data_IF_527383755092
#
_entry.id   IF_527383755092
#
_cell.length_a   1.000
_cell.length_b   1.000
_cell.length_c   1.000
_cell.angle_alpha   90.00
_cell.angle_beta   90.00
_cell.angle_gamma   90.00
#
_symmetry.space_group_name_H-M   'P 1'
#
loop_
_entity.id
_entity.type
_entity.pdbx_description
1 polymer ?
#
# COMPACT_ATOMS: atom_id res chain seq x y z
N UNK A 1 60.98 -14.56 7.03
CA UNK A 1 62.83 -15.06 7.92
C UNK A 1 61.76 -16.89 8.37
N UNK A 2 62.87 -17.04 7.65
CA UNK A 2 63.08 -18.62 8.16
C UNK A 2 63.72 -18.48 10.03
N UNK A 3 63.31 -19.42 10.10
CA UNK A 3 63.61 -19.95 12.31
C UNK A 3 65.04 -19.97 12.17
N UNK A 4 65.83 -20.39 11.22
CA UNK A 4 67.04 -20.49 11.27
C UNK A 4 68.46 -19.63 10.70
N UNK A 5 68.05 -18.27 10.19
CA UNK A 5 68.54 -17.56 9.24
C UNK A 5 69.47 -16.68 10.05
N UNK A 6 70.91 -16.93 9.98
CA UNK A 6 71.96 -16.16 11.10
C UNK A 6 72.31 -14.68 10.55
N UNK A 7 71.19 -13.65 10.39
CA UNK A 7 71.51 -12.07 10.27
C UNK A 7 72.39 -11.76 10.87
N UNK A 8 73.51 -11.51 10.76
CA UNK A 8 74.79 -10.50 11.25
C UNK A 8 75.11 -9.16 10.81
N UNK A 9 74.72 -8.81 9.48
CA UNK A 9 74.76 -7.74 8.59
C UNK A 9 73.24 -7.40 7.61
N UNK A 10 73.43 -6.47 7.30
CA UNK A 10 72.01 -5.99 6.00
C UNK A 10 72.18 -7.17 5.23
N UNK A 11 72.94 -7.43 4.34
CA UNK A 11 73.46 -7.93 3.23
C UNK A 11 73.05 -9.48 3.46
N UNK A 12 72.45 -9.98 4.77
CA UNK A 12 72.66 -11.38 4.99
C UNK A 12 71.06 -11.90 4.89
N UNK A 13 70.40 -10.40 5.45
CA UNK A 13 69.19 -10.23 4.93
C UNK A 13 68.93 -10.81 3.36
N UNK A 14 69.45 -10.33 2.39
CA UNK A 14 69.14 -10.63 1.07
C UNK A 14 69.39 -11.93 0.85
N UNK A 15 70.62 -12.90 1.31
CA UNK A 15 71.26 -13.85 1.73
C UNK A 15 69.91 -15.25 2.37
N UNK A 16 69.43 -14.49 3.25
CA UNK A 16 68.94 -15.99 4.61
C UNK A 16 67.49 -15.39 4.19
N UNK A 17 66.99 -14.16 4.02
CA UNK A 17 65.39 -14.01 4.00
C UNK A 17 64.30 -14.43 2.41
N UNK A 18 64.00 -14.58 2.35
CA UNK A 18 63.07 -14.65 1.06
C UNK A 18 61.94 -13.79 0.52
N UNK A 19 62.29 -13.35 -0.22
CA UNK A 19 61.19 -11.81 -0.65
C UNK A 19 59.69 -12.40 -1.26
N UNK A 20 59.19 -11.40 -0.69
CA UNK A 20 57.49 -12.05 -0.68
C UNK A 20 57.24 -11.44 -2.13
N UNK A 21 58.33 -10.45 -2.58
CA UNK A 21 57.50 -10.08 -4.29
C UNK A 21 57.81 -11.59 -5.25
N UNK A 22 58.90 -12.35 -4.61
CA UNK A 22 59.39 -13.12 -5.13
C UNK A 22 58.24 -14.16 -5.59
N UNK A 23 58.01 -15.09 -4.75
CA UNK A 23 57.11 -15.82 -4.32
C UNK A 23 55.51 -14.92 -5.02
N UNK A 24 54.93 -13.66 -5.04
CA UNK A 24 53.93 -13.24 -5.39
C UNK A 24 54.25 -13.78 -7.15
N UNK A 25 55.54 -12.88 -7.95
CA UNK A 25 55.38 -13.09 -9.00
C UNK A 25 55.68 -14.39 -9.62
N UNK A 26 55.42 -15.54 -8.76
CA UNK A 26 55.56 -17.04 -9.09
C UNK A 26 54.80 -17.50 -9.14
N UNK A 27 53.45 -17.04 -7.89
CA UNK A 27 52.02 -17.49 -8.11
C UNK A 27 51.36 -16.93 -9.05
N UNK A 28 51.85 -15.34 -9.95
CA UNK A 28 51.20 -15.25 -10.99
C UNK A 28 51.55 -15.99 -11.88
N UNK A 29 52.53 -16.28 -12.45
CA UNK A 29 52.87 -16.91 -13.68
C UNK A 29 52.25 -18.60 -13.43
N UNK A 30 52.24 -18.80 -12.46
CA UNK A 30 51.84 -20.41 -12.53
C UNK A 30 50.07 -20.77 -12.20
N UNK A 31 49.69 -19.28 -11.71
CA UNK A 31 48.18 -19.62 -11.64
C UNK A 31 47.63 -18.18 -12.14
N UNK A 32 46.57 -18.16 -13.08
CA UNK A 32 45.67 -17.17 -13.94
C UNK A 32 44.46 -16.53 -13.06
N UNK A 33 44.03 -17.26 -11.82
CA UNK A 33 43.36 -16.99 -11.20
C UNK A 33 43.32 -15.86 -10.26
N UNK A 34 42.64 -16.07 -8.94
CA UNK A 34 42.81 -15.36 -7.73
C UNK A 34 44.27 -15.27 -6.92
N UNK A 35 45.14 -14.94 -6.60
CA UNK A 35 46.00 -15.24 -6.08
C UNK A 35 45.87 -14.50 -4.39
N UNK A 36 45.85 -14.95 -3.05
CA UNK A 36 46.34 -14.39 -1.92
C UNK A 36 47.75 -14.58 -1.09
N UNK A 37 48.08 -13.34 -0.93
CA UNK A 37 49.08 -13.74 0.27
C UNK A 37 48.88 -12.89 1.81
N UNK A 38 48.77 -13.41 2.33
CA UNK A 38 48.27 -13.10 3.78
C UNK A 38 49.48 -13.07 4.92
N UNK A 39 50.01 -12.46 4.84
CA UNK A 39 51.36 -12.07 5.91
C UNK A 39 50.85 -11.43 7.08
N UNK A 40 50.73 -12.65 7.95
CA UNK A 40 50.99 -12.26 9.71
C UNK A 40 52.32 -11.84 9.91
N UNK A 41 53.30 -10.68 10.28
CA UNK A 41 54.51 -10.45 10.50
C UNK A 41 54.23 -9.39 10.96
N UNK A 42 55.23 -8.72 11.93
CA UNK A 42 55.76 -7.80 12.34
C UNK A 42 55.88 -6.95 11.04
N UNK A 43 55.48 -5.45 10.86
CA UNK A 43 56.11 -4.75 9.63
C UNK A 43 57.11 -3.78 10.52
N UNK A 44 57.66 -4.14 11.42
CA UNK A 44 58.83 -2.79 11.67
C UNK A 44 59.68 -2.59 10.94
N UNK A 45 60.03 -1.57 10.34
CA UNK A 45 61.90 -1.50 10.22
C UNK A 45 63.02 -1.79 11.06
N UNK A 46 64.01 -2.84 10.63
CA UNK A 46 64.69 -3.35 11.46
C UNK A 46 65.39 -1.68 12.57
N UNK A 47 65.14 -1.84 13.63
CA UNK A 47 65.53 -0.71 14.02
C UNK A 47 67.00 -0.11 13.81
N UNK A 48 67.29 1.27 13.24
CA UNK A 48 69.13 1.26 13.47
C UNK A 48 70.11 0.96 13.90
N UNK A 49 69.38 0.93 15.36
CA UNK A 49 70.15 0.50 16.78
C UNK A 49 70.65 -1.00 16.71
N UNK A 50 69.69 -1.91 15.79
CA UNK A 50 70.37 -3.23 16.14
C UNK A 50 71.13 -3.68 15.46
N UNK A 51 72.25 -2.55 14.69
CA UNK A 51 73.51 -2.92 13.99
C UNK A 51 74.56 -1.75 14.41
N UNK A 52 74.10 -0.90 15.42
CA UNK A 52 75.22 -0.11 16.41
C UNK A 52 76.40 -0.73 16.85
N UNK A 53 76.23 -1.67 17.18
CA UNK A 53 77.21 -2.68 18.22
C UNK A 53 78.42 -2.16 17.14
N UNK A 54 78.29 -2.36 15.91
CA UNK A 54 78.96 -2.46 14.60
C UNK A 54 79.52 -1.13 13.32
N UNK A 55 78.87 -0.01 13.69
CA UNK A 55 79.30 0.71 13.03
C UNK A 55 80.14 1.45 12.71
N UNK A 56 81.95 0.69 12.95
CA UNK A 56 82.93 0.97 12.72
C UNK A 56 83.15 0.70 11.40
N UNK A 57 82.40 0.52 10.10
CA UNK A 57 82.98 -0.52 8.73
C UNK A 57 82.25 0.48 7.75
N UNK A 58 81.07 1.12 7.90
CA UNK A 58 80.69 2.20 7.03
C UNK A 58 79.86 1.33 5.69
N UNK A 59 79.14 0.51 5.72
CA UNK A 59 78.39 -0.20 5.07
C UNK A 59 76.94 -0.22 4.99
N UNK A 60 76.82 0.75 5.21
CA UNK A 60 75.17 0.67 5.85
C UNK A 60 74.03 1.72 5.61
N UNK A 61 74.35 2.13 4.37
CA UNK A 61 74.34 3.46 3.58
C UNK A 61 72.87 2.69 2.31
N UNK A 62 71.61 2.58 2.82
CA UNK A 62 70.83 1.98 1.66
C UNK A 62 69.49 0.74 2.62
N UNK A 63 69.58 0.48 3.94
CA UNK A 63 68.69 -0.46 4.47
C UNK A 63 67.05 -0.07 4.62
N UNK A 64 67.12 0.96 4.19
CA UNK A 64 65.57 1.39 4.80
C UNK A 64 64.43 1.27 3.98
N UNK A 65 64.11 0.52 2.84
CA UNK A 65 63.38 0.57 2.07
C UNK A 65 62.65 -1.11 1.95
N UNK A 66 63.57 -1.89 2.49
CA UNK A 66 63.09 -2.97 1.85
C UNK A 66 61.73 -3.63 2.84
N UNK A 67 61.15 -3.11 3.36
CA UNK A 67 60.12 -3.32 3.83
C UNK A 67 58.59 -2.72 3.90
N UNK A 68 58.65 -1.60 2.79
CA UNK A 68 58.02 -0.69 2.41
C UNK A 68 56.63 -1.49 2.06
N UNK A 69 55.59 -1.23 1.74
CA UNK A 69 54.35 -1.76 0.95
C UNK A 69 54.31 -2.77 -0.26
N UNK A 70 54.32 -3.92 -0.55
CA UNK A 70 54.09 -4.28 -1.69
C UNK A 70 52.96 -3.92 -2.69
N UNK A 71 53.30 -3.76 -4.21
CA UNK A 71 52.18 -3.60 -5.00
C UNK A 71 51.38 -4.79 -5.47
N UNK A 72 50.57 -4.99 -5.03
CA UNK A 72 49.57 -6.09 -5.72
C UNK A 72 49.52 -6.16 -7.35
N UNK A 73 49.95 -7.23 -7.45
CA UNK A 73 50.51 -7.50 -8.74
C UNK A 73 48.47 -7.61 -9.60
N UNK A 74 48.38 -7.98 -11.00
CA UNK A 74 46.93 -8.01 -11.66
C UNK A 74 46.75 -9.74 -10.64
N UNK A 75 45.22 -9.35 -10.37
CA UNK A 75 44.71 -10.75 -10.05
C UNK A 75 45.45 -11.03 -8.35
N UNK A 76 45.78 -10.19 -7.99
CA UNK A 76 45.92 -10.57 -6.15
C UNK A 76 45.69 -9.64 -5.50
N UNK A 77 45.39 -10.49 -4.36
CA UNK A 77 45.10 -9.56 -2.91
C UNK A 77 45.81 -9.53 -2.10
N UNK A 78 47.09 -8.86 -1.14
CA UNK A 78 47.76 -8.72 -0.34
C UNK A 78 46.81 -8.36 0.65
N UNK A 79 47.21 -8.93 2.23
CA UNK A 79 46.53 -8.85 3.55
C UNK A 79 47.60 -8.87 4.20
N UNK A 80 47.58 -8.01 5.33
CA UNK A 80 48.46 -7.44 6.22
C UNK A 80 48.36 -7.98 7.55
N UNK A 81 48.73 -7.75 8.27
CA UNK A 81 48.32 -8.16 9.93
C UNK A 81 48.27 -7.11 10.20
N UNK A 82 49.28 -5.75 10.06
CA UNK A 82 49.27 -4.89 10.58
C UNK A 82 49.64 -3.63 9.52
N UNK A 83 49.57 -1.82 10.19
CA UNK A 83 49.88 -1.20 9.16
C UNK A 83 50.95 -0.92 8.29
N UNK A 84 51.60 -0.11 7.24
CA UNK A 84 53.15 0.33 7.47
C UNK A 84 53.98 0.26 8.50
N UNK A 85 55.06 -0.17 8.85
CA UNK A 85 55.98 0.88 9.60
C UNK A 85 55.51 0.31 10.80
N UNK A 86 54.79 -0.56 11.19
CA UNK A 86 53.84 -0.85 12.62
C UNK A 86 54.19 -2.28 12.89
N UNK A 87 54.20 -2.93 14.60
CA UNK A 87 54.40 -4.25 14.83
C UNK A 87 52.89 -4.92 14.87
N UNK A 88 52.90 -6.26 14.26
CA UNK A 88 51.85 -7.05 14.62
C UNK A 88 51.91 -7.65 15.87
N UNK A 89 50.81 -7.90 16.61
CA UNK A 89 50.51 -8.30 18.13
C UNK A 89 50.36 -10.10 17.94
N UNK A 90 51.43 -10.88 18.43
CA UNK A 90 51.63 -12.22 18.87
C UNK A 90 50.30 -12.63 19.76
N UNK A 91 49.40 -12.29 19.85
CA UNK A 91 48.44 -12.84 20.75
C UNK A 91 48.61 -12.48 22.88
N UNK A 92 47.45 -13.04 23.54
CA UNK A 92 47.56 -12.73 24.87
C UNK A 92 48.34 -13.79 25.73
N UNK A 93 49.01 -13.91 26.54
CA UNK A 93 49.92 -15.11 27.00
C UNK A 93 49.34 -16.51 27.46
N UNK A 94 49.54 -17.59 26.67
CA UNK A 94 48.38 -18.66 26.49
C UNK A 94 47.86 -18.96 25.12
N UNK A 95 47.77 -17.97 24.42
CA UNK A 95 47.11 -17.71 23.41
C UNK A 95 48.06 -18.49 22.04
N UNK A 96 47.17 -19.44 21.27
CA UNK A 96 47.57 -20.33 20.16
C UNK A 96 47.91 -19.36 19.45
N UNK A 97 47.46 -18.50 18.87
CA UNK A 97 47.20 -18.05 17.52
C UNK A 97 47.45 -16.21 17.71
N UNK A 98 48.38 -15.69 16.47
CA UNK A 98 48.04 -13.91 16.79
C UNK A 98 46.79 -13.72 16.74
N UNK A 99 47.13 -12.07 17.56
CA UNK A 99 45.15 -11.68 17.32
C UNK A 99 44.34 -11.89 15.55
N UNK A 100 45.68 -11.30 14.89
CA UNK A 100 45.15 -11.17 13.35
C UNK A 100 44.61 -12.67 12.88
N UNK A 101 45.45 -13.80 13.20
CA UNK A 101 44.87 -15.20 12.68
C UNK A 101 44.05 -15.71 13.23
N UNK A 102 43.82 -15.39 14.80
CA UNK A 102 42.11 -15.75 15.09
C UNK A 102 41.31 -15.43 14.75
N UNK A 103 41.22 -14.00 14.67
CA UNK A 103 39.85 -13.37 14.20
C UNK A 103 39.83 -13.57 12.45
N UNK A 104 40.95 -13.51 11.66
CA UNK A 104 41.09 -14.37 10.33
C UNK A 104 40.00 -15.88 10.41
N UNK A 105 40.89 -16.39 11.10
CA UNK A 105 40.25 -17.68 11.07
C UNK A 105 38.52 -17.89 11.45
N UNK A 106 38.60 -17.12 12.72
CA UNK A 106 36.94 -16.69 13.03
C UNK A 106 36.04 -16.16 11.64
N UNK A 107 36.42 -15.63 10.76
CA UNK A 107 35.60 -14.75 9.87
C UNK A 107 35.71 -15.86 8.60
N UNK A 108 36.66 -16.63 8.12
CA UNK A 108 36.91 -17.61 7.27
C UNK A 108 35.63 -18.76 7.90
N UNK A 109 35.87 -19.02 9.23
CA UNK A 109 34.69 -19.94 9.55
C UNK A 109 33.33 -19.34 9.58
N UNK A 110 32.67 -18.51 9.64
CA UNK A 110 31.55 -17.68 9.68
C UNK A 110 31.22 -16.83 8.95
N UNK A 111 31.73 -16.16 7.80
CA UNK A 111 31.40 -14.87 6.82
C UNK A 111 32.14 -15.92 5.61
N UNK A 112 32.62 -16.93 4.88
CA UNK A 112 33.34 -17.08 3.93
C UNK A 112 32.21 -17.10 2.52
N UNK A 113 31.34 -16.46 2.83
CA UNK A 113 29.80 -16.17 1.82
C UNK A 113 30.23 -14.80 1.32
N UNK A 114 30.57 -13.72 2.63
CA UNK A 114 30.85 -12.61 2.17
C UNK A 114 32.26 -12.26 1.02
N UNK A 115 32.39 -11.03 0.52
CA UNK A 115 33.10 -10.63 -0.69
C UNK A 115 34.42 -10.44 0.54
N UNK A 116 35.84 -10.26 -0.14
CA UNK A 116 36.83 -10.55 0.16
C UNK A 116 36.82 -9.21 1.39
N UNK A 117 36.92 -8.04 0.77
CA UNK A 117 36.79 -6.81 0.88
C UNK A 117 35.55 -6.39 2.38
N UNK A 118 34.44 -7.20 2.60
CA UNK A 118 33.40 -7.36 3.52
C UNK A 118 33.91 -8.10 4.85
N UNK A 119 34.79 -9.12 4.67
CA UNK A 119 35.34 -10.28 5.52
C UNK A 119 36.23 -9.50 6.06
N UNK A 120 37.69 -8.95 5.46
CA UNK A 120 38.38 -8.15 5.75
C UNK A 120 38.20 -7.29 6.66
N UNK A 121 37.01 -6.49 6.32
CA UNK A 121 36.84 -5.19 7.03
C UNK A 121 36.38 -6.19 8.75
N UNK A 122 35.41 -6.70 8.71
CA UNK A 122 35.35 -7.78 10.08
C UNK A 122 36.75 -7.78 10.25
N UNK A 123 37.53 -8.63 10.00
CA UNK A 123 38.88 -8.97 10.78
C UNK A 123 39.34 -7.78 11.18
N UNK A 124 39.58 -6.87 10.69
CA UNK A 124 40.03 -5.02 11.12
C UNK A 124 39.50 -4.74 11.99
N UNK A 125 37.65 -4.78 12.00
CA UNK A 125 36.81 -4.31 13.26
C UNK A 125 37.05 -5.06 14.73
N UNK A 126 36.98 -6.78 14.65
CA UNK A 126 37.76 -7.03 15.34
C UNK A 126 38.90 -7.26 16.09
N UNK A 127 40.03 -6.89 15.21
CA UNK A 127 41.43 -6.43 15.63
C UNK A 127 42.20 -5.47 16.24
N UNK A 128 41.30 -4.14 15.80
CA UNK A 128 40.65 -2.97 16.19
C UNK A 128 40.42 -3.31 17.80
N UNK A 129 39.75 -4.08 17.92
CA UNK A 129 38.57 -3.85 19.09
C UNK A 129 38.89 -4.70 20.39
N UNK A 130 39.56 -5.54 19.38
CA UNK A 130 40.76 -6.27 20.96
C UNK A 130 42.11 -5.51 21.55
N UNK A 131 42.49 -4.92 20.41
CA UNK A 131 44.21 -3.92 20.79
C UNK A 131 43.47 -2.72 20.41
N UNK A 132 42.72 -1.81 21.05
CA UNK A 132 42.19 -0.84 21.44
C UNK A 132 43.34 0.88 21.81
N UNK A 133 44.26 0.43 21.95
CA UNK A 133 45.71 1.13 22.85
C UNK A 133 46.18 2.36 21.82
N UNK A 134 46.05 3.32 21.95
CA UNK A 134 46.53 4.47 21.09
C UNK A 134 48.39 4.87 21.14
N UNK A 135 48.84 3.76 22.01
CA UNK A 135 50.53 3.27 22.22
C UNK A 135 50.79 3.21 21.12
N UNK A 136 50.24 1.93 20.45
CA UNK A 136 50.29 0.76 19.68
C UNK A 136 49.10 0.21 19.19
N UNK A 137 48.83 1.17 17.34
CA UNK A 137 47.81 0.56 16.99
C UNK A 137 48.15 -0.72 16.26
N UNK A 138 47.37 -1.83 16.04
CA UNK A 138 47.30 -3.15 15.12
C UNK A 138 46.23 -2.36 14.33
N UNK A 139 46.94 -1.99 13.03
CA UNK A 139 45.60 -1.92 12.15
C UNK A 139 45.70 -2.89 10.61
N UNK A 140 44.86 -3.41 10.46
CA UNK A 140 45.10 -4.87 9.53
C UNK A 140 44.90 -4.04 8.34
N UNK A 141 45.36 -3.88 7.48
CA UNK A 141 46.01 -3.74 5.64
C UNK A 141 45.65 -4.54 4.61
N UNK A 142 44.95 -3.74 3.33
CA UNK A 142 45.08 -4.89 2.13
C UNK A 142 45.11 -4.24 1.03
N UNK A 143 46.41 -4.60 -0.38
CA UNK A 143 46.58 -3.69 -0.73
C UNK A 143 45.92 -5.37 -2.32
N UNK A 144 45.22 -4.30 -3.20
CA UNK A 144 44.39 -5.67 -4.11
C UNK A 144 44.36 -5.09 -5.53
N UNK A 145 43.98 -6.21 -6.38
CA UNK A 145 44.11 -5.89 -7.59
C UNK A 145 43.56 -6.81 -8.56
N UNK A 146 42.15 -7.06 -7.71
CA UNK A 146 41.35 -8.37 -8.23
C UNK A 146 40.08 -7.61 -9.13
N UNK A 147 40.13 -7.86 -10.48
CA UNK A 147 39.51 -7.50 -11.96
C UNK A 147 37.93 -8.55 -11.50
N UNK A 148 37.29 -9.45 -10.40
CA UNK A 148 36.41 -10.27 -10.28
C UNK A 148 35.95 -10.29 -8.77
N UNK A 149 34.75 -10.30 -8.51
CA UNK A 149 34.30 -10.75 -6.96
C UNK A 149 35.35 -11.99 -6.28
N UNK A 150 35.50 -12.25 -5.37
CA UNK A 150 36.14 -13.45 -4.63
C UNK A 150 35.24 -13.39 -3.42
N UNK A 151 35.31 -14.22 -2.88
CA UNK A 151 34.83 -15.19 -1.55
C UNK A 151 35.69 -15.92 -1.48
N UNK A 152 35.79 -16.58 0.29
CA UNK A 152 36.70 -17.56 0.62
C UNK A 152 35.60 -18.99 0.66
N UNK A 153 34.80 -18.86 0.77
CA UNK A 153 33.41 -19.40 0.00
C UNK A 153 32.22 -19.65 -0.39
N UNK A 154 31.29 -19.71 -0.80
CA UNK A 154 30.27 -19.66 -1.74
C UNK A 154 29.98 -18.14 -1.81
N UNK A 155 30.20 -17.06 -2.95
CA UNK A 155 29.46 -15.78 -2.73
C UNK A 155 27.88 -15.72 -2.71
N UNK A 156 27.78 -15.00 -1.47
CA UNK A 156 26.13 -14.62 -1.85
C UNK A 156 25.82 -14.04 -2.59
N UNK A 157 24.81 -13.72 -3.92
CA UNK A 157 24.42 -12.89 -4.52
C UNK A 157 23.12 -12.23 -3.51
N UNK A 158 22.89 -11.64 -3.17
CA UNK A 158 22.28 -11.09 -1.81
C UNK A 158 20.67 -10.39 -3.20
N UNK A 159 21.65 -9.49 -4.26
CA UNK A 159 20.54 -8.63 -4.99
C UNK A 159 19.88 -9.95 -5.94
N UNK A 160 20.28 -10.91 -6.49
CA UNK A 160 19.70 -11.50 -6.87
C UNK A 160 18.50 -12.68 -6.72
N UNK A 161 18.74 -12.87 -5.20
CA UNK A 161 17.60 -13.52 -4.77
C UNK A 161 16.24 -12.51 -4.46
N UNK A 162 16.77 -11.15 -3.70
CA UNK A 162 15.91 -9.89 -3.41
C UNK A 162 15.01 -9.27 -4.50
N UNK A 163 15.77 -9.78 -5.96
CA UNK A 163 14.87 -9.28 -7.12
C UNK A 163 14.14 -10.20 -6.96
N UNK A 164 14.21 -11.41 -7.42
CA UNK A 164 13.17 -12.82 -7.63
C UNK A 164 11.92 -12.85 -6.39
N UNK A 165 12.41 -12.62 -5.11
CA UNK A 165 11.32 -12.34 -4.26
C UNK A 165 10.40 -10.98 -4.63
N UNK A 166 10.99 -10.10 -4.66
CA UNK A 166 10.03 -8.96 -5.11
C UNK A 166 9.01 -8.80 -6.31
N UNK A 167 9.32 -9.54 -7.63
CA UNK A 167 8.71 -10.13 -8.62
C UNK A 167 7.77 -11.16 -8.14
N UNK A 168 8.19 -12.08 -7.30
CA UNK A 168 7.37 -13.28 -7.33
C UNK A 168 5.75 -12.28 -6.30
N UNK A 169 6.52 -11.57 -5.43
CA UNK A 169 5.23 -10.94 -4.18
C UNK A 169 4.66 -9.84 -4.96
N UNK A 170 4.91 -9.24 -6.46
CA UNK A 170 4.27 -8.56 -7.33
C UNK A 170 3.32 -9.25 -8.13
N UNK A 171 4.20 -10.54 -8.27
CA UNK A 171 3.03 -11.25 -9.14
C UNK A 171 1.65 -11.67 -8.77
N UNK A 172 2.00 -11.82 -6.95
CA UNK A 172 0.92 -12.61 -6.10
C UNK A 172 0.12 -11.59 -5.84
N UNK A 173 0.48 -10.21 -5.47
CA UNK A 173 -0.26 -9.19 -5.29
C UNK A 173 -1.18 -8.53 -6.61
N UNK A 174 -0.62 -8.81 -7.86
CA UNK A 174 -1.18 -8.25 -8.77
C UNK A 174 -2.48 -9.59 -8.95
N UNK A 175 -2.56 -10.53 -8.70
CA UNK A 175 -3.40 -11.60 -8.96
C UNK A 175 -4.75 -11.35 -8.27
N UNK A 176 -4.25 -11.06 -6.81
CA UNK A 176 -5.07 -10.76 -5.60
C UNK A 176 -6.16 -10.00 -5.77
N UNK A 177 -5.10 -8.50 -6.16
CA UNK A 177 -5.79 -7.33 -6.86
C UNK A 177 -6.96 -7.30 -8.03
N UNK A 178 -6.84 -8.29 -9.02
CA UNK A 178 -7.18 -8.84 -10.13
C UNK A 178 -9.13 -9.53 -9.23
N UNK A 179 -8.96 -10.66 -8.53
CA UNK A 179 -9.49 -11.51 -7.73
C UNK A 179 -10.52 -10.58 -7.04
N UNK A 180 -9.76 -9.51 -5.86
CA UNK A 180 -10.81 -8.87 -5.34
C UNK A 180 -11.49 -7.79 -5.96
N UNK A 181 -11.33 -7.57 -7.17
CA UNK A 181 -12.03 -6.42 -8.80
C UNK A 181 -13.04 -6.81 -8.71
N UNK A 182 -12.96 -8.43 -9.28
CA UNK A 182 -14.04 -9.12 -9.55
C UNK A 182 -15.05 -10.21 -8.73
N UNK A 183 -14.74 -10.05 -7.04
CA UNK A 183 -15.42 -9.88 -6.53
C UNK A 183 -16.37 -9.07 -5.96
N UNK A 184 -15.70 -7.78 -6.16
CA UNK A 184 -16.29 -6.35 -5.35
C UNK A 184 -17.39 -6.29 -6.89
N UNK A 185 -17.16 -6.82 -8.12
CA UNK A 185 -18.27 -6.41 -9.31
C UNK A 185 -19.13 -7.34 -9.37
N UNK A 186 -19.03 -8.80 -8.55
CA UNK A 186 -20.01 -9.55 -8.42
C UNK A 186 -20.73 -9.46 -7.61
N UNK A 187 -20.57 -8.34 -5.85
CA UNK A 187 -21.08 -8.20 -4.88
C UNK A 187 -22.02 -6.75 -5.56
N UNK A 188 -21.41 -6.41 -6.22
CA UNK A 188 -22.41 -4.82 -7.15
C UNK A 188 -23.38 -5.21 -7.96
N UNK A 189 -23.17 -6.46 -8.53
CA UNK A 189 -24.40 -6.93 -9.32
C UNK A 189 -25.20 -7.66 -9.20
N UNK A 190 -24.87 -8.44 -7.40
CA UNK A 190 -26.18 -8.69 -6.58
C UNK A 190 -26.81 -7.73 -5.86
N UNK A 191 -26.25 -6.83 -5.67
CA UNK A 191 -26.65 -5.89 -4.79
C UNK A 191 -28.15 -5.46 -5.61
N UNK A 192 -27.23 -5.22 -7.38
CA UNK A 192 -28.15 -4.19 -8.13
C UNK A 192 -29.12 -5.22 -8.43
N UNK A 193 -29.32 -6.81 -8.46
CA UNK A 193 -30.28 -7.85 -9.16
C UNK A 193 -31.17 -7.51 -7.82
N UNK A 194 -30.53 -7.42 -6.81
CA UNK A 194 -31.39 -8.00 -4.78
C UNK A 194 -32.22 -6.73 -5.01
N UNK A 195 -32.13 -5.22 -5.32
CA UNK A 195 -32.40 -4.01 -5.38
C UNK A 195 -33.56 -4.01 -6.78
N UNK A 196 -33.16 -4.53 -7.54
CA UNK A 196 -33.86 -4.80 -9.01
C UNK A 196 -35.72 -5.67 -8.58
N UNK A 197 -35.22 -6.65 -7.68
CA UNK A 197 -36.25 -7.78 -6.97
C UNK A 197 -37.16 -7.08 -6.52
N UNK A 198 -36.41 -6.54 -5.57
CA UNK A 198 -37.12 -5.75 -4.33
C UNK A 198 -37.94 -4.66 -4.76
N UNK A 199 -37.75 -3.89 -5.83
CA UNK A 199 -38.49 -2.89 -6.36
C UNK A 199 -39.58 -3.53 -7.42
N UNK A 200 -39.25 -4.49 -7.84
CA UNK A 200 -40.77 -5.25 -8.77
C UNK A 200 -41.73 -5.73 -7.80
N UNK A 201 -41.39 -5.85 -6.03
CA UNK A 201 -42.50 -6.27 -5.10
C UNK A 201 -43.08 -4.65 -4.20
N UNK A 202 -42.56 -3.70 -4.52
CA UNK A 202 -43.17 -2.71 -4.03
C UNK A 202 -44.17 -2.19 -4.49
N UNK A 203 -44.82 -1.69 -3.22
CA UNK A 203 -46.45 -0.48 -3.45
C UNK A 203 -46.27 0.21 -4.37
N UNK A 204 -45.30 0.81 -4.45
CA UNK A 204 -45.06 2.47 -5.07
C UNK A 204 -43.40 2.47 -5.76
N UNK A 205 -43.61 2.27 -7.08
CA UNK A 205 -42.37 2.47 -7.57
C UNK A 205 -42.07 3.78 -8.24
N UNK A 206 -40.99 4.26 -8.25
CA UNK A 206 -40.26 5.83 -8.76
C UNK A 206 -39.82 5.36 -10.20
N UNK A 207 -40.53 5.82 -11.33
CA UNK A 207 -40.34 5.92 -12.53
C UNK A 207 -38.75 6.87 -12.77
N UNK A 208 -38.45 7.60 -12.09
CA UNK A 208 -37.31 8.56 -12.57
C UNK A 208 -37.39 9.50 -12.80
N UNK A 209 -38.48 9.75 -13.44
CA UNK A 209 -39.61 10.57 -14.52
C UNK A 209 -39.98 11.83 -13.56
N UNK A 210 -40.41 11.74 -12.61
CA UNK A 210 -41.08 12.64 -12.30
C UNK A 210 -42.95 12.15 -11.32
N UNK A 211 -42.56 10.84 -11.77
CA UNK A 211 -43.88 10.02 -11.83
C UNK A 211 -43.60 8.71 -10.58
N UNK A 212 -44.78 8.41 -9.90
CA UNK A 212 -44.43 6.98 -9.10
C UNK A 212 -45.92 6.23 -9.57
N UNK A 213 -45.38 4.85 -10.16
CA UNK A 213 -46.35 4.03 -10.21
C UNK A 213 -46.91 3.38 -9.01
N UNK A 214 -48.28 3.19 -9.05
CA UNK A 214 -48.67 2.75 -7.77
C UNK A 214 -49.45 1.22 -8.19
N UNK A 215 -48.57 0.18 -7.78
CA UNK A 215 -48.65 -0.93 -8.39
C UNK A 215 -49.76 -2.15 -8.49
N UNK A 216 -50.32 -1.69 -6.92
CA UNK A 216 -51.97 -2.09 -6.15
C UNK A 216 -52.97 -1.53 -7.45
N UNK A 217 -52.61 -0.38 -7.97
CA UNK A 217 -53.92 -0.08 -8.51
C UNK A 217 -53.82 0.43 -10.34
N UNK A 218 -52.58 0.20 -10.34
CA UNK A 218 -51.75 0.39 -11.59
C UNK A 218 -51.70 2.36 -12.06
N UNK A 219 -52.24 2.97 -11.24
CA UNK A 219 -52.26 4.20 -11.36
C UNK A 219 -50.95 5.00 -11.47
N UNK A 220 -50.97 6.34 -11.98
CA UNK A 220 -49.68 6.82 -12.33
C UNK A 220 -49.55 8.31 -11.34
N UNK A 221 -49.04 8.26 -10.00
CA UNK A 221 -49.02 9.58 -9.50
C UNK A 221 -47.74 10.47 -9.54
N UNK A 222 -48.47 11.88 -9.69
CA UNK A 222 -47.18 12.86 -9.23
C UNK A 222 -46.20 12.59 -8.59
N UNK A 223 -45.42 12.59 -8.70
CA UNK A 223 -43.81 12.31 -7.36
C UNK A 223 -43.88 13.49 -6.58
N UNK A 224 -43.89 14.89 -6.82
CA UNK A 224 -44.02 15.81 -6.08
C UNK A 224 -45.43 16.09 -5.79
N UNK A 225 -46.32 16.05 -4.67
CA UNK A 225 -47.55 15.82 -4.22
C UNK A 225 -48.10 17.59 -4.05
N UNK A 226 -47.39 18.60 -4.21
CA UNK A 226 -47.54 20.09 -4.17
C UNK A 226 -46.87 20.63 -5.27
N UNK A 227 -47.08 20.72 -6.29
CA UNK A 227 -47.03 21.18 -7.72
C UNK A 227 -47.61 22.44 -7.50
N UNK A 228 -48.75 22.77 -7.25
CA UNK A 228 -49.66 23.53 -7.36
C UNK A 228 -50.25 24.22 -6.02
N UNK A 229 -49.75 23.99 -4.77
CA UNK A 229 -50.10 24.41 -3.90
C UNK A 229 -51.40 24.51 -3.71
N UNK A 230 -52.07 24.84 -2.72
CA UNK A 230 -54.13 25.20 -2.37
C UNK A 230 -54.74 25.93 -3.44
N UNK A 231 -55.55 25.00 -4.08
CA UNK A 231 -56.68 25.66 -4.97
C UNK A 231 -58.08 25.63 -4.42
N UNK A 232 -58.88 26.30 -5.04
CA UNK A 232 -60.59 26.21 -5.20
C UNK A 232 -60.56 25.00 -6.33
N UNK A 233 -61.90 24.30 -5.99
CA UNK A 233 -61.87 23.07 -6.57
C UNK A 233 -61.88 22.50 -7.97
N UNK A 234 -62.29 24.20 -8.94
CA UNK A 234 -62.56 24.00 -10.15
C UNK A 234 -61.55 24.43 -10.73
N UNK A 235 -60.69 25.39 -9.94
CA UNK A 235 -59.20 26.01 -10.65
C UNK A 235 -58.22 24.17 -10.77
N UNK A 236 -58.40 23.65 -9.84
CA UNK A 236 -57.43 22.50 -8.96
C UNK A 236 -57.59 21.64 -10.57
N UNK A 237 -59.47 21.31 -10.71
CA UNK A 237 -59.38 20.38 -12.17
C UNK A 237 -58.45 20.77 -12.99
N UNK A 238 -58.57 22.09 -13.22
CA UNK A 238 -58.48 22.75 -14.33
C UNK A 238 -56.63 22.68 -13.95
N UNK A 239 -56.29 22.91 -13.26
CA UNK A 239 -54.16 22.76 -13.27
C UNK A 239 -54.25 21.32 -13.15
N UNK A 240 -54.91 20.47 -12.95
CA UNK A 240 -54.70 18.98 -13.20
C UNK A 240 -54.89 18.58 -14.83
N UNK A 241 -55.48 19.02 -14.98
CA UNK A 241 -56.16 18.72 -16.61
C UNK A 241 -54.91 19.38 -17.39
N UNK A 242 -54.30 20.83 -17.04
CA UNK A 242 -53.30 21.50 -18.24
C UNK A 242 -51.85 21.08 -17.90
N UNK A 243 -51.92 19.85 -16.82
CA UNK A 243 -50.52 19.16 -16.20
C UNK A 243 -50.16 18.72 -17.82
N UNK A 244 -48.40 18.98 -18.30
CA UNK A 244 -47.99 18.40 -18.84
C UNK A 244 -46.51 18.05 -18.56
N UNK A 245 -45.75 17.08 -19.80
CA UNK A 245 -44.70 17.07 -19.66
C UNK A 245 -43.25 18.18 -19.33
N UNK A 246 -42.38 18.39 -19.08
CA UNK A 246 -41.74 19.90 -18.39
C UNK A 246 -42.04 20.52 -17.13
N UNK A 247 -43.62 20.37 -17.21
CA UNK A 247 -43.82 20.75 -15.42
C UNK A 247 -43.76 20.25 -14.14
N UNK A 248 -43.56 21.14 -13.07
CA UNK A 248 -43.61 20.11 -12.13
C UNK A 248 -42.99 18.95 -11.49
N UNK A 249 -41.59 18.90 -12.36
CA UNK A 249 -40.59 17.99 -12.84
C UNK A 249 -40.76 16.95 -13.64
N UNK A 250 -41.61 16.80 -14.50
CA UNK A 250 -42.24 16.04 -15.04
C UNK A 250 -41.81 15.31 -16.35
N UNK A 251 -40.63 14.12 -16.76
CA UNK A 251 -39.88 14.20 -18.02
C UNK A 251 -40.47 12.97 -18.21
N UNK A 252 -41.79 12.40 -18.50
CA UNK A 252 -42.74 11.29 -18.79
C UNK A 252 -43.62 11.65 -20.16
N UNK A 253 -42.95 12.35 -21.24
CA UNK A 253 -43.81 12.60 -21.99
C UNK A 253 -45.17 13.20 -22.50
N UNK A 254 -45.72 13.53 -21.04
CA UNK A 254 -47.37 13.35 -20.93
C UNK A 254 -47.86 14.62 -21.45
N UNK A 255 -49.11 14.76 -21.85
CA UNK A 255 -49.54 15.99 -22.26
C UNK A 255 -51.01 16.45 -21.73
N UNK A 256 -50.94 17.41 -22.00
CA UNK A 256 -52.59 17.91 -21.51
C UNK A 256 -53.82 17.13 -21.86
N UNK A 257 -54.49 16.56 -20.76
CA UNK A 257 -56.29 16.02 -20.65
C UNK A 257 -55.24 14.42 -19.89
N UNK A 258 -53.74 14.16 -19.45
CA UNK A 258 -53.71 12.58 -19.49
C UNK A 258 -54.13 12.81 -17.91
N UNK A 259 -53.81 14.04 -17.19
CA UNK A 259 -53.85 13.97 -15.65
C UNK A 259 -55.38 14.67 -15.18
N UNK A 260 -55.23 14.23 -14.55
CA UNK A 260 -56.80 14.35 -13.72
C UNK A 260 -56.40 14.86 -12.22
N UNK A 261 -57.43 15.05 -11.35
CA UNK A 261 -57.91 15.09 -9.99
C UNK A 261 -58.37 13.32 -9.87
N UNK A 262 -57.62 12.92 -8.50
CA UNK A 262 -57.94 11.22 -8.58
C UNK A 262 -59.66 11.57 -7.66
N UNK A 263 -60.32 10.83 -8.32
CA UNK A 263 -61.83 10.37 -7.83
C UNK A 263 -61.73 9.59 -5.78
N UNK A 264 -63.19 10.01 -5.46
CA UNK A 264 -62.77 9.23 -4.16
C UNK A 264 -62.41 7.86 -3.92
N UNK A 265 -62.87 7.00 -4.62
CA UNK A 265 -62.40 5.52 -4.95
C UNK A 265 -61.01 5.52 -5.20
N UNK A 266 -60.23 5.85 -5.42
CA UNK A 266 -58.74 6.38 -5.93
C UNK A 266 -57.93 6.63 -4.88
N UNK A 267 -58.39 7.42 -4.00
CA UNK A 267 -57.90 8.06 -2.80
C UNK A 267 -58.20 7.23 -1.63
N UNK A 268 -59.18 6.41 -1.81
CA UNK A 268 -59.60 5.12 -0.77
C UNK A 268 -58.64 4.20 -1.10
N UNK A 269 -58.72 4.13 -1.97
CA UNK A 269 -57.45 3.01 -2.72
C UNK A 269 -55.77 3.34 -3.11
N UNK A 270 -55.67 4.88 -2.55
CA UNK A 270 -54.18 4.92 -2.46
C UNK A 270 -53.80 4.77 -1.24
N UNK A 271 -54.80 5.39 0.03
CA UNK A 271 -54.32 5.24 1.51
C UNK A 271 -54.63 3.61 2.01
N UNK A 272 -53.92 3.69 2.78
CA UNK A 272 -54.12 2.74 3.94
C UNK A 272 -54.04 2.67 5.29
N UNK A 273 -55.64 2.29 5.54
CA UNK A 273 -56.06 2.16 6.88
C UNK A 273 -55.41 1.62 7.92
N UNK A 274 -54.50 0.63 7.64
CA UNK A 274 -53.54 0.17 8.29
C UNK A 274 -52.60 1.07 9.52
N UNK A 275 -52.80 2.74 8.63
CA UNK A 275 -51.86 3.96 9.23
C UNK A 275 -52.79 4.94 9.43
N UNK A 276 -54.31 4.83 9.70
CA UNK A 276 -55.29 5.72 9.76
C UNK A 276 -55.20 5.71 10.96
N UNK A 277 -55.80 7.10 11.48
CA UNK A 277 -55.67 7.82 12.96
C UNK A 277 -57.27 6.67 13.49
N UNK A 278 -57.49 6.20 14.25
CA UNK A 278 -56.50 6.22 15.75
C UNK A 278 -55.31 5.56 16.14
N UNK A 279 -55.33 4.60 14.92
CA UNK A 279 -54.32 3.33 15.50
C UNK A 279 -53.00 3.48 14.96
N UNK A 280 -52.38 4.54 13.97
CA UNK A 280 -51.25 5.24 14.25
C UNK A 280 -51.12 6.50 13.95
N UNK A 281 -50.39 7.53 14.54
CA UNK A 281 -50.28 9.10 14.65
C UNK A 281 -49.08 9.12 12.99
N UNK A 282 -49.61 9.85 11.98
CA UNK A 282 -49.09 10.60 10.32
C UNK A 282 -49.65 10.15 9.67
N UNK A 283 -49.35 10.56 8.62
CA UNK A 283 -50.33 9.80 7.21
C UNK A 283 -50.46 8.40 7.12
N UNK A 284 -51.88 8.84 6.36
CA UNK A 284 -52.74 6.98 6.02
C UNK A 284 -51.95 6.54 4.62
N UNK A 285 -50.97 6.97 4.52
CA UNK A 285 -49.88 6.04 3.33
C UNK A 285 -49.32 5.36 3.75
N UNK A 286 -48.97 3.95 2.80
CA UNK A 286 -47.51 3.38 3.50
C UNK A 286 -46.66 3.97 2.44
N UNK A 287 -45.21 2.98 3.08
CA UNK A 287 -44.07 3.17 2.32
C UNK A 287 -44.19 2.62 1.23
N UNK A 288 -42.82 3.54 0.03
CA UNK A 288 -42.74 2.44 -0.86
C UNK A 288 -43.23 1.06 -1.21
N UNK A 289 -42.09 0.40 -0.37
CA UNK A 289 -42.58 -1.57 -0.23
C UNK A 289 -44.10 -1.74 0.07
N UNK A 290 -44.62 -1.05 0.76
CA UNK A 290 -45.74 -1.27 1.27
C UNK A 290 -45.65 -1.82 2.55
N UNK A 291 -45.09 -1.82 3.23
CA UNK A 291 -44.77 -2.99 4.31
C UNK A 291 -44.87 -2.10 5.84
N UNK A 292 -44.56 -0.50 5.38
CA UNK A 292 -44.56 0.16 6.72
C UNK A 292 -45.08 1.51 6.49
N UNK A 293 -45.42 2.58 7.52
CA UNK A 293 -45.85 3.75 7.32
C UNK A 293 -44.96 4.67 6.60
N UNK A 294 -45.81 5.37 5.74
CA UNK A 294 -44.82 6.38 5.08
C UNK A 294 -43.97 7.44 5.94
N UNK A 295 -42.78 7.81 4.59
CA UNK A 295 -41.71 8.78 5.69
C UNK A 295 -41.17 10.16 4.54
N UNK A 296 -41.26 11.01 5.32
CA UNK A 296 -40.81 12.19 4.28
C UNK A 296 -39.79 11.54 3.58
N UNK A 297 -39.85 12.25 1.96
CA UNK A 297 -39.15 11.53 0.37
C UNK A 297 -39.25 9.95 0.46
N UNK A 298 -39.58 9.53 0.98
CA UNK A 298 -39.86 8.12 0.65
C UNK A 298 -40.38 7.90 -1.01
N UNK A 299 -41.45 6.97 -1.27
CA UNK A 299 -42.15 7.30 -2.52
C UNK A 299 -42.45 8.71 -3.21
N UNK A 300 -43.00 9.45 -2.41
CA UNK A 300 -43.66 10.77 -2.74
C UNK A 300 -43.24 11.82 -1.93
N UNK A 301 -42.69 13.42 -2.64
CA UNK A 301 -42.03 14.25 -2.02
C UNK A 301 -43.51 15.46 -1.33
N UNK A 302 -42.98 16.29 -0.83
CA UNK A 302 -44.14 17.41 -0.12
C UNK A 302 -45.46 16.84 -0.41
N UNK A 303 -45.88 15.55 0.44
CA UNK A 303 -46.92 15.47 0.93
C UNK A 303 -47.87 16.64 1.84
N UNK A 304 -49.16 16.92 1.76
CA UNK A 304 -49.57 17.72 2.15
C UNK A 304 -50.44 17.02 3.16
N UNK A 305 -51.89 17.76 4.28
CA UNK A 305 -52.69 16.62 4.95
C UNK A 305 -53.50 16.83 4.04
N UNK A 306 -54.12 17.53 3.40
CA UNK A 306 -55.81 18.05 2.55
C UNK A 306 -55.50 17.87 1.09
N UNK A 307 -56.20 16.97 0.81
CA UNK A 307 -56.46 17.29 -0.95
C UNK A 307 -57.72 16.97 -1.72
N UNK A 308 -58.13 17.55 -2.95
CA UNK A 308 -59.16 17.71 -3.16
C UNK A 308 -59.55 16.19 -4.23
N UNK A 309 -60.66 16.39 -4.36
CA UNK A 309 -60.94 14.69 -4.81
C UNK A 309 -62.22 15.52 -6.26
N UNK A 310 -61.74 14.75 -7.43
CA UNK A 310 -62.87 14.97 -8.83
C UNK A 310 -64.31 14.64 -8.72
N UNK A 311 -64.18 13.63 -7.78
CA UNK A 311 -65.61 13.41 -7.07
C UNK A 311 -66.45 14.69 -6.58
N UNK A 312 -67.80 14.84 -6.95
CA UNK A 312 -68.47 15.91 -6.29
C UNK A 312 -69.42 15.06 -5.29
N UNK A 313 -69.91 15.34 -4.53
CA UNK A 313 -71.57 15.02 -3.28
C UNK A 313 -72.22 15.90 -3.16
N UNK A 314 -72.09 17.05 -3.80
CA UNK A 314 -73.54 18.04 -4.40
C UNK A 314 -73.35 18.95 -4.98
N UNK A 315 -73.96 19.98 -5.43
CA UNK A 315 -73.93 21.22 -6.34
C UNK A 315 -72.63 22.23 -5.99
N UNK A 316 -72.66 22.20 -4.44
CA UNK A 316 -71.65 23.23 -3.33
C UNK A 316 -70.25 22.67 -2.43
N UNK A 317 -70.66 21.56 -2.90
CA UNK A 317 -69.41 20.29 -1.98
C UNK A 317 -68.88 19.46 -2.84
N UNK A 318 -67.69 19.10 -2.61
CA UNK A 318 -66.84 18.00 -3.18
C UNK A 318 -66.33 17.35 -1.92
N UNK A 319 -65.75 16.36 -2.41
CA UNK A 319 -64.81 15.28 -1.54
C UNK A 319 -63.48 15.69 -1.54
N UNK A 320 -62.99 15.90 -0.38
CA UNK A 320 -61.65 16.08 -0.17
C UNK A 320 -61.24 15.33 1.01
N UNK A 321 -59.83 14.95 0.52
CA UNK A 321 -59.11 13.48 0.93
C UNK A 321 -57.97 14.41 2.79
N UNK A 322 -58.03 13.95 3.80
CA UNK A 322 -57.54 14.18 4.93
C UNK A 322 -56.23 13.04 5.11
N UNK A 323 -55.25 12.83 4.91
CA UNK A 323 -54.44 12.26 4.86
C UNK A 323 -53.71 12.04 6.40
N UNK A 324 -54.41 12.85 7.22
CA UNK A 324 -53.55 12.57 8.66
C UNK A 324 -54.75 12.18 9.44
N UNK A 325 -55.89 11.55 9.22
CA UNK A 325 -56.61 10.90 9.48
C UNK A 325 -57.51 9.57 9.27
N UNK A 326 -56.78 9.38 7.40
CA UNK A 326 -57.26 8.72 6.69
C UNK A 326 -58.56 8.76 6.57
N UNK A 327 -59.39 9.74 6.33
CA UNK A 327 -60.48 9.72 5.54
C UNK A 327 -60.82 10.60 5.12
N UNK A 328 -62.08 10.46 4.23
CA UNK A 328 -62.62 11.22 2.84
C UNK A 328 -63.56 11.86 3.47
N UNK A 329 -63.78 13.52 3.62
CA UNK A 329 -64.66 14.70 4.18
C UNK A 329 -65.69 14.72 2.93
N UNK A 330 -66.63 15.46 3.10
CA UNK A 330 -67.41 16.39 2.19
C UNK A 330 -66.71 18.24 2.20
N UNK A 331 -66.39 18.79 1.45
CA UNK A 331 -65.50 20.05 1.23
C UNK A 331 -66.59 21.18 0.67
N UNK A 332 -66.89 22.15 1.67
CA UNK A 332 -67.85 23.18 0.33
C UNK A 332 -66.54 23.81 -0.48
N UNK A 333 -66.85 24.07 -2.17
CA UNK A 333 -65.96 24.21 -2.64
C UNK A 333 -65.32 25.97 -3.04
N UNK A 334 -66.33 26.59 -1.74
CA UNK A 334 -65.75 27.59 -1.27
C UNK A 334 -64.87 27.53 -0.96
N UNK A 335 -63.99 26.64 -0.39
CA UNK A 335 -62.61 26.40 0.56
C UNK A 335 -61.24 26.18 -0.53
N UNK A 336 -60.21 26.06 -0.09
CA UNK A 336 -58.77 25.72 -0.68
C UNK A 336 -58.52 24.57 -0.41
N UNK A 337 -57.91 23.65 -1.19
CA UNK A 337 -57.29 22.30 -0.72
C UNK A 337 -56.12 22.13 -1.68
N UNK A 338 -55.21 21.18 -1.39
CA UNK A 338 -53.87 21.24 -2.23
C UNK A 338 -54.81 20.16 -3.62
N UNK A 339 -53.52 19.90 -4.53
CA UNK A 339 -54.16 19.13 -5.59
C UNK A 339 -52.74 18.17 -6.32
N UNK A 340 -53.11 16.85 -6.36
CA UNK A 340 -52.18 15.96 -6.36
C UNK A 340 -53.13 15.35 -7.92
N UNK A 341 -52.11 15.49 -8.46
CA UNK A 341 -52.62 14.83 -9.83
C UNK A 341 -52.33 13.14 -10.17
N UNK A 342 -53.48 12.82 -10.92
CA UNK A 342 -53.27 11.20 -11.08
C UNK A 342 -53.34 10.71 -12.47
N UNK A 343 -53.53 9.80 -12.94
CA UNK A 343 -53.75 9.27 -14.39
C UNK A 343 -53.36 8.01 -14.87
N UNK A 344 -54.34 7.54 -15.56
CA UNK A 344 -54.47 5.75 -15.74
C UNK A 344 -53.27 5.51 -16.35
N UNK A 345 -52.54 3.93 -15.66
CA UNK A 345 -52.16 2.99 -15.77
C UNK A 345 -51.94 2.86 -17.43
N UNK A 346 -50.63 1.94 -17.89
CA UNK A 346 -50.81 1.84 -19.24
C UNK A 346 -51.26 -0.15 -19.14
#
# INVERSE_FOLDING_TARGET
MPLQADIRQGIDIKEEALEADAVLQQMQVAHSGVNIMILDACRDSIPDDFFKERENKGAFKGLGTGLTQMNALRGSLIAYSTAPNTTAWGGLPGERNSVYTKYLLKALKTKAHLNYAELFIEVRKQVSAEIPNEEVQQVPWEANSLTRKFCFGTCQDREGAAELEQEKLARERAELKRERAELEQQRLEQERLAQQRANKSYRYTDNGHGTVTDNRTGLIWMKNANCFGEQYWKTAMQSAANLAHGQCGLRDGSRRGMWRLPTREEWEAMMDQKYAWPAKPGLALSNAAGTGPWKKGDAFSDVQWFYWSSTTENLSSAWNVALYDGFVYDGDKTYTNYVWAVRGGH
#
